data_IF_074578520003
#
_entry.id   IF_074578520003
#
_cell.length_a   1.000
_cell.length_b   1.000
_cell.length_c   1.000
_cell.angle_alpha   90.00
_cell.angle_beta   90.00
_cell.angle_gamma   90.00
#
_symmetry.space_group_name_H-M   'P 1'
#
loop_
_entity.id
_entity.type
_entity.pdbx_description
1 polymer ?
#
# COMPACT_ATOMS: atom_id res chain seq x y z
N UNK A 1 13.44 30.00 14.70
CA UNK A 1 13.59 28.79 15.97
C UNK A 1 14.14 27.51 15.13
N UNK A 2 13.47 27.57 13.57
CA UNK A 2 13.15 26.43 12.91
C UNK A 2 14.59 26.03 11.91
N UNK A 3 15.50 26.76 12.02
CA UNK A 3 16.60 27.30 11.31
C UNK A 3 17.55 25.88 12.62
N UNK A 4 17.85 26.78 13.06
CA UNK A 4 18.64 26.05 14.60
C UNK A 4 18.17 24.26 14.77
N UNK A 5 17.14 23.81 14.59
CA UNK A 5 17.45 22.33 14.26
C UNK A 5 17.51 21.81 14.12
N UNK A 6 17.36 21.78 12.77
CA UNK A 6 17.71 21.46 11.60
C UNK A 6 19.11 21.55 11.69
N UNK A 7 20.17 21.90 11.91
CA UNK A 7 21.29 22.30 12.26
C UNK A 7 21.96 21.36 13.18
N UNK A 8 21.17 21.04 14.18
CA UNK A 8 21.62 19.65 15.49
C UNK A 8 21.78 18.69 14.91
N UNK A 9 20.45 18.18 14.10
CA UNK A 9 20.69 16.84 13.55
C UNK A 9 21.38 16.54 12.23
N UNK A 10 22.08 17.81 11.76
CA UNK A 10 22.96 17.85 10.34
C UNK A 10 24.46 17.00 11.07
N UNK A 11 24.83 17.34 12.36
CA UNK A 11 26.06 17.07 12.47
C UNK A 11 26.35 15.66 13.44
N UNK A 12 25.60 15.12 14.12
CA UNK A 12 25.60 14.23 15.04
C UNK A 12 26.42 12.93 14.31
N UNK A 13 27.35 12.10 14.83
CA UNK A 13 27.36 11.15 14.39
C UNK A 13 26.48 10.45 14.83
N UNK A 14 26.57 9.02 13.59
CA UNK A 14 24.88 8.07 14.31
C UNK A 14 25.09 7.63 15.38
N UNK A 15 25.95 7.24 16.15
CA UNK A 15 25.65 7.10 17.71
C UNK A 15 24.80 7.54 18.48
N UNK A 16 25.73 9.28 18.44
CA UNK A 16 24.52 10.35 19.11
C UNK A 16 23.08 10.46 18.38
N UNK A 17 22.38 10.93 17.20
CA UNK A 17 21.50 10.42 17.31
C UNK A 17 20.69 9.36 17.61
N UNK A 18 21.10 8.26 17.56
CA UNK A 18 20.06 7.00 18.61
C UNK A 18 20.51 7.11 19.94
N UNK A 19 21.17 8.07 20.44
CA UNK A 19 21.19 8.68 21.99
C UNK A 19 19.93 9.33 21.77
N UNK A 20 19.74 10.65 21.04
CA UNK A 20 18.86 11.33 20.83
C UNK A 20 17.24 10.63 20.95
N UNK A 21 17.52 9.53 19.72
CA UNK A 21 16.22 9.02 19.54
C UNK A 21 16.11 8.29 20.92
N UNK A 22 16.95 7.07 21.66
CA UNK A 22 16.66 6.96 23.20
C UNK A 22 16.08 8.01 23.96
N UNK A 23 16.46 9.31 24.32
CA UNK A 23 16.04 10.02 25.06
C UNK A 23 15.00 10.74 24.79
N UNK A 24 14.38 10.29 23.61
CA UNK A 24 12.83 10.88 22.95
C UNK A 24 11.76 9.34 23.24
N UNK A 25 12.52 8.13 22.94
CA UNK A 25 11.82 7.01 23.10
C UNK A 25 11.03 7.62 25.01
N UNK A 26 11.20 7.30 25.85
CA UNK A 26 10.96 7.99 27.50
C UNK A 26 9.84 8.92 27.15
N UNK A 27 9.70 9.79 26.32
CA UNK A 27 9.12 10.50 26.23
C UNK A 27 7.93 10.28 25.52
N UNK A 28 7.78 9.86 24.51
CA UNK A 28 6.75 9.14 22.81
C UNK A 28 6.02 8.06 22.96
N UNK A 29 6.84 6.78 23.38
CA UNK A 29 7.07 5.60 23.24
C UNK A 29 5.74 5.05 24.16
N UNK A 30 4.96 5.71 24.94
CA UNK A 30 3.76 4.74 24.92
C UNK A 30 2.79 4.01 24.48
N UNK A 31 2.85 3.97 23.34
CA UNK A 31 1.96 3.33 21.93
C UNK A 31 3.05 2.57 21.39
N UNK A 32 4.21 2.41 20.86
CA UNK A 32 5.20 1.96 20.32
C UNK A 32 5.13 0.30 21.08
N UNK A 33 5.43 -0.09 21.86
CA UNK A 33 5.80 -1.09 22.81
C UNK A 33 4.60 -2.39 22.49
N UNK A 34 3.55 -1.73 21.52
CA UNK A 34 2.05 -2.70 21.21
C UNK A 34 1.83 -2.86 20.16
N UNK A 35 3.12 -2.30 19.38
CA UNK A 35 2.92 -2.68 17.66
C UNK A 35 3.30 -3.97 16.76
N UNK A 36 2.55 -4.49 16.61
CA UNK A 36 2.54 -5.85 15.76
C UNK A 36 2.84 -5.23 14.25
N UNK A 37 3.41 -5.61 13.24
CA UNK A 37 2.88 -5.61 12.05
C UNK A 37 1.91 -6.80 11.91
N UNK A 38 0.80 -6.75 11.71
CA UNK A 38 0.45 -8.16 12.23
C UNK A 38 -0.62 -7.53 10.69
N UNK A 39 -0.03 -8.99 9.43
CA UNK A 39 -0.41 -9.21 8.49
C UNK A 39 -1.72 -9.68 8.54
N UNK A 40 -2.40 -10.25 9.84
CA UNK A 40 -4.02 -10.74 9.90
C UNK A 40 -4.48 -9.54 10.24
N UNK A 41 -4.45 -8.77 10.63
CA UNK A 41 -4.84 -7.04 10.36
C UNK A 41 -5.02 -6.82 9.14
N UNK A 42 -3.83 -6.93 7.76
CA UNK A 42 -4.65 -6.72 6.64
C UNK A 42 -5.29 -7.59 6.06
N UNK A 43 -6.97 -7.39 6.04
CA UNK A 43 -8.28 -8.15 5.44
C UNK A 43 -7.91 -8.65 4.63
N UNK A 44 -8.22 -9.67 4.29
CA UNK A 44 -8.70 -10.53 2.78
C UNK A 44 -9.48 -10.21 2.55
N UNK A 45 -9.88 -10.31 1.47
CA UNK A 45 -11.71 -10.07 1.00
C UNK A 45 -12.32 -10.99 1.40
N UNK A 46 -13.63 -11.49 1.51
CA UNK A 46 -14.54 -12.44 1.30
C UNK A 46 -15.25 -12.38 -0.13
N UNK A 47 -15.28 -13.81 -0.36
CA UNK A 47 -15.59 -14.42 -1.85
C UNK A 47 -17.00 -15.06 -2.12
N UNK A 48 -18.04 -14.57 -2.71
CA UNK A 48 -19.20 -15.25 -2.99
C UNK A 48 -19.27 -16.06 -3.99
N UNK A 49 -19.25 -17.13 -4.22
CA UNK A 49 -19.15 -18.77 -4.69
C UNK A 49 -20.52 -19.02 -5.30
N UNK A 50 -20.43 -18.89 -6.83
CA UNK A 50 -22.04 -19.55 -7.33
C UNK A 50 -22.40 -21.52 -7.36
N UNK A 51 -22.69 -22.33 -7.35
CA UNK A 51 -23.04 -23.41 -7.25
C UNK A 51 -22.25 -24.15 -8.21
N UNK A 52 -21.13 -24.00 -8.93
CA UNK A 52 -20.53 -24.18 -10.26
C UNK A 52 -19.15 -24.03 -9.46
N UNK A 53 -18.83 -23.56 -8.57
CA UNK A 53 -17.65 -22.94 -8.15
C UNK A 53 -17.06 -21.43 -8.87
N UNK A 54 -17.76 -20.78 -9.97
CA UNK A 54 -17.13 -19.43 -9.90
C UNK A 54 -17.70 -18.30 -9.05
N UNK A 55 -16.39 -17.61 -9.20
CA UNK A 55 -16.22 -16.42 -8.08
C UNK A 55 -17.84 -15.36 -9.04
N UNK A 56 -18.50 -14.77 -7.69
CA UNK A 56 -19.18 -13.79 -8.17
C UNK A 56 -19.37 -12.73 -8.04
N UNK A 57 -18.67 -12.48 -7.00
CA UNK A 57 -17.64 -11.08 -5.92
C UNK A 57 -16.72 -11.47 -4.88
N UNK A 58 -16.20 -10.24 -4.61
CA UNK A 58 -15.55 -9.98 -3.68
C UNK A 58 -16.41 -9.02 -2.85
N UNK A 59 -16.33 -9.65 -1.48
CA UNK A 59 -16.61 -8.57 -0.89
C UNK A 59 -15.56 -7.43 0.45
N UNK A 60 -15.42 -6.39 -0.03
CA UNK A 60 -14.63 -5.49 0.71
C UNK A 60 -15.07 -4.47 1.14
N UNK A 61 -15.03 -3.16 2.00
CA UNK A 61 -15.45 -2.29 2.25
C UNK A 61 -14.45 -0.99 1.56
N UNK A 62 -14.75 -1.26 0.50
CA UNK A 62 -13.79 -0.40 -0.68
C UNK A 62 -12.73 -0.73 -0.84
N UNK A 63 -11.77 -1.72 0.30
CA UNK A 63 -10.50 -1.55 0.30
C UNK A 63 -10.70 -3.72 -0.41
N UNK A 64 -9.82 -3.32 -1.73
CA UNK A 64 -9.23 -4.63 -2.54
C UNK A 64 -7.61 -5.12 -1.95
N UNK A 65 -7.78 -5.81 -1.38
CA UNK A 65 -5.86 -6.29 -0.54
C UNK A 65 -6.15 -7.88 -0.79
N UNK A 66 -5.14 -8.13 -1.45
CA UNK A 66 -4.86 -9.26 -2.02
C UNK A 66 -3.07 -9.52 -1.35
N UNK A 67 -2.93 -10.24 -0.88
CA UNK A 67 -1.83 -10.75 0.62
C UNK A 67 -0.74 -10.81 -1.19
N UNK A 68 0.48 -10.57 -1.11
CA UNK A 68 2.14 -11.72 -1.59
C UNK A 68 3.12 -11.69 -0.73
N UNK A 69 3.61 -12.65 -0.44
CA UNK A 69 4.58 -13.10 0.04
C UNK A 69 5.95 -12.22 -0.75
N UNK A 70 6.72 -11.45 0.28
CA UNK A 70 8.29 -10.53 -0.54
C UNK A 70 8.95 -11.30 -1.83
N UNK A 71 8.77 -12.75 -1.41
CA UNK A 71 9.50 -13.72 -1.84
C UNK A 71 9.05 -14.65 -3.37
N UNK A 72 7.72 -13.82 -3.36
CA UNK A 72 6.93 -13.79 -4.46
C UNK A 72 6.89 -12.29 -5.59
N UNK A 73 7.36 -11.52 -5.36
CA UNK A 73 7.52 -10.30 -5.80
C UNK A 73 8.78 -10.26 -6.63
N UNK A 74 8.80 -10.12 -7.90
CA UNK A 74 10.24 -9.82 -8.84
C UNK A 74 11.55 -8.88 -7.79
N UNK A 75 12.39 -8.89 -8.46
CA UNK A 75 13.12 -8.13 -7.80
C UNK A 75 13.17 -6.60 -8.42
N UNK A 76 13.03 -6.61 -10.11
CA UNK A 76 13.14 -5.35 -10.88
C UNK A 76 11.71 -4.57 -10.14
N UNK A 77 10.44 -5.33 -9.23
CA UNK A 77 9.72 -4.50 -8.81
C UNK A 77 10.02 -3.29 -7.77
N UNK A 78 10.93 -4.60 -6.32
CA UNK A 78 11.06 -4.40 -5.92
C UNK A 78 11.96 -3.15 -5.65
N UNK A 79 12.93 -3.23 -6.71
CA UNK A 79 14.04 -2.45 -6.62
C UNK A 79 13.59 -0.71 -7.82
N UNK A 80 12.53 -0.93 -8.05
CA UNK A 80 12.09 0.25 -8.67
C UNK A 80 11.23 0.84 -7.62
N UNK A 81 10.49 -0.10 -6.87
CA UNK A 81 10.01 0.98 -5.46
C UNK A 81 11.54 1.69 -4.46
N UNK A 82 12.46 1.00 -4.52
CA UNK A 82 13.44 1.30 -4.09
C UNK A 82 14.05 2.75 -4.27
N UNK A 83 14.35 2.69 -6.11
CA UNK A 83 15.02 3.62 -6.66
C UNK A 83 13.91 4.44 -6.56
N UNK A 84 12.66 4.74 -6.39
CA UNK A 84 11.82 6.03 -6.12
C UNK A 84 11.47 6.39 -4.99
N UNK A 85 11.27 5.80 -4.18
CA UNK A 85 10.85 5.99 -2.44
C UNK A 85 12.22 6.29 -2.01
N UNK A 86 13.40 4.95 -1.89
CA UNK A 86 14.01 5.29 -0.33
C UNK A 86 15.20 3.92 -1.01
N UNK A 87 16.00 5.01 -1.86
CA UNK A 87 17.64 4.21 -2.54
C UNK A 87 18.36 3.87 -1.79
N UNK A 88 18.42 3.85 -0.02
CA UNK A 88 19.29 3.45 1.28
C UNK A 88 18.45 2.79 1.56
N UNK A 89 17.47 1.95 1.21
CA UNK A 89 16.26 1.17 2.81
C UNK A 89 16.98 0.37 3.41
N UNK A 90 17.96 -0.44 2.62
CA UNK A 90 18.62 -1.16 3.34
C UNK A 90 20.16 -0.97 3.96
N UNK A 91 20.53 0.15 4.01
CA UNK A 91 21.60 0.93 4.50
C UNK A 91 21.49 1.76 5.65
N UNK A 92 20.20 2.38 6.01
CA UNK A 92 19.75 3.07 7.48
C UNK A 92 19.03 2.49 8.09
N UNK A 93 18.94 2.59 9.29
CA UNK A 93 17.77 2.63 10.24
C UNK A 93 16.59 3.31 11.11
N UNK A 94 15.82 3.07 9.74
CA UNK A 94 14.27 3.70 10.10
C UNK A 94 14.45 5.56 9.39
N UNK A 95 15.30 5.69 9.69
CA UNK A 95 15.84 7.04 9.50
C UNK A 95 17.00 7.52 8.58
N UNK A 96 16.63 7.98 7.16
CA UNK A 96 18.04 8.46 6.22
C UNK A 96 18.07 9.90 6.43
N UNK A 97 18.95 10.16 7.39
CA UNK A 97 19.36 11.47 7.60
C UNK A 97 20.16 12.09 6.55
N UNK A 98 20.57 11.34 5.39
CA UNK A 98 21.76 11.94 4.27
C UNK A 98 19.91 12.39 3.44
N UNK A 99 19.45 11.59 3.79
CA UNK A 99 18.33 12.18 2.48
C UNK A 99 17.71 13.21 2.98
N UNK A 100 17.24 13.37 4.36
CA UNK A 100 16.47 14.22 4.44
C UNK A 100 17.17 16.07 4.56
N UNK A 101 18.60 15.52 4.83
CA UNK A 101 19.71 16.81 4.57
C UNK A 101 19.43 16.97 3.20
N UNK A 102 19.96 16.29 2.29
CA UNK A 102 19.54 16.33 0.68
C UNK A 102 18.50 16.94 0.20
N UNK A 103 17.06 16.30 0.63
CA UNK A 103 15.97 16.94 0.54
C UNK A 103 16.05 18.35 0.68
N UNK A 104 16.49 18.74 1.98
CA UNK A 104 15.95 20.26 2.21
C UNK A 104 17.08 21.13 1.29
N UNK A 105 18.18 20.77 0.98
CA UNK A 105 18.87 21.20 0.52
C UNK A 105 18.42 21.43 -1.67
N UNK A 106 18.12 20.61 -1.59
CA UNK A 106 17.02 20.02 -3.49
C UNK A 106 16.00 20.77 -2.90
N UNK A 107 15.22 21.61 -1.80
CA UNK A 107 13.99 22.26 -1.88
C UNK A 107 14.32 23.66 -1.72
N UNK A 108 15.59 23.67 -1.41
CA UNK A 108 16.45 25.46 -1.60
C UNK A 108 16.82 25.53 -2.78
N UNK A 109 16.73 24.10 -3.58
CA UNK A 109 17.40 24.72 -5.06
C UNK A 109 15.83 25.29 -6.56
N UNK A 110 14.45 24.45 -5.54
CA UNK A 110 13.65 24.56 -5.73
C UNK A 110 13.27 22.66 -6.62
N UNK A 111 14.21 21.93 -6.07
CA UNK A 111 13.87 20.87 -6.17
C UNK A 111 12.90 19.67 -5.73
N UNK A 112 11.73 19.88 -5.63
CA UNK A 112 10.57 18.71 -4.92
C UNK A 112 11.22 17.93 -4.80
N UNK A 113 11.83 17.35 -3.55
CA UNK A 113 11.97 15.87 -3.33
C UNK A 113 11.67 15.36 -2.02
N UNK A 114 11.22 14.34 -1.43
CA UNK A 114 10.78 13.91 -0.27
C UNK A 114 11.80 13.34 0.23
N UNK A 115 12.42 13.31 2.15
CA UNK A 115 12.99 12.56 2.88
C UNK A 115 12.13 11.48 3.60
N UNK A 116 11.36 11.14 3.33
CA UNK A 116 10.61 10.27 4.09
C UNK A 116 11.02 8.91 3.56
N UNK A 117 11.28 8.00 4.40
CA UNK A 117 12.07 6.52 4.43
C UNK A 117 10.60 5.63 3.75
N UNK A 118 10.58 4.59 3.67
CA UNK A 118 9.85 3.49 3.39
C UNK A 118 9.27 2.89 5.13
N UNK A 119 9.74 2.65 5.57
CA UNK A 119 9.71 2.74 7.21
C UNK A 119 8.91 3.66 7.77
N UNK A 120 9.70 5.01 7.64
CA UNK A 120 8.77 6.25 8.30
C UNK A 120 7.27 6.23 7.82
N UNK A 121 7.25 6.02 5.94
CA UNK A 121 5.84 5.63 6.21
C UNK A 121 4.84 4.61 6.28
N UNK A 122 5.34 3.20 6.98
CA UNK A 122 4.84 1.89 6.90
C UNK A 122 4.43 2.75 9.21
N UNK A 123 5.39 3.45 9.85
CA UNK A 123 5.30 4.03 10.92
C UNK A 123 3.92 5.05 10.76
N UNK A 124 3.60 5.90 9.59
CA UNK A 124 2.83 6.78 9.55
C UNK A 124 1.14 6.31 9.40
N UNK A 125 1.70 4.99 8.77
CA UNK A 125 -0.02 3.96 8.35
C UNK A 125 -0.65 3.35 10.26
N UNK A 126 0.19 3.89 11.21
CA UNK A 126 -0.31 3.46 12.17
C UNK A 126 -0.50 4.95 13.16
N UNK A 127 0.17 6.11 13.18
CA UNK A 127 -0.11 6.95 13.62
C UNK A 127 -0.96 8.29 12.87
N UNK A 128 -1.64 7.32 12.25
CA UNK A 128 -2.62 8.60 11.47
C UNK A 128 -3.79 9.89 12.50
N UNK A 129 -2.97 10.95 12.25
CA UNK A 129 -3.38 12.60 12.55
C UNK A 129 -3.33 12.72 11.73
N UNK A 130 -4.40 13.91 11.26
CA UNK A 130 -4.16 14.80 10.42
C UNK A 130 -3.27 15.97 10.13
N UNK A 131 -3.26 16.13 11.52
CA UNK A 131 -2.19 16.94 11.89
C UNK A 131 -0.82 17.31 11.35
N UNK A 132 -0.67 17.62 10.31
CA UNK A 132 0.40 18.27 9.85
C UNK A 132 1.54 19.27 10.98
N UNK A 133 2.04 18.03 11.66
CA UNK A 133 3.12 18.80 13.40
C UNK A 133 4.51 18.38 13.20
N UNK A 134 5.21 18.95 13.59
CA UNK A 134 6.73 18.32 13.93
C UNK A 134 6.98 17.43 14.93
N UNK A 135 6.21 17.32 15.55
CA UNK A 135 5.49 16.78 16.96
C UNK A 135 5.12 15.58 16.00
N UNK A 136 4.57 14.75 15.21
CA UNK A 136 3.96 13.86 14.41
C UNK A 136 5.07 13.12 13.64
N UNK A 137 6.23 14.26 12.95
CA UNK A 137 7.51 13.63 12.48
C UNK A 137 8.42 13.20 13.74
N UNK A 138 8.38 13.63 14.49
CA UNK A 138 9.06 13.17 15.74
C UNK A 138 8.79 11.69 15.67
N UNK A 139 7.02 11.50 16.28
CA UNK A 139 6.78 10.23 16.34
C UNK A 139 7.34 9.34 15.29
N UNK A 140 6.97 9.90 14.20
CA UNK A 140 7.06 9.14 13.22
C UNK A 140 8.20 8.61 13.11
N UNK A 141 9.40 9.14 13.91
CA UNK A 141 10.42 8.96 13.17
C UNK A 141 11.44 7.62 14.41
N UNK A 142 10.61 8.03 15.39
CA UNK A 142 10.77 7.15 16.96
C UNK A 142 10.07 5.59 16.35
N UNK A 143 8.82 5.52 16.11
CA UNK A 143 8.15 4.33 15.51
C UNK A 143 9.32 4.01 14.28
N UNK A 144 9.26 4.66 13.69
CA UNK A 144 10.68 4.19 12.53
C UNK A 144 11.57 3.18 12.78
N UNK A 145 12.27 3.65 13.63
CA UNK A 145 13.73 3.23 14.28
C UNK A 145 13.22 1.90 15.51
N UNK A 146 11.95 2.01 16.36
CA UNK A 146 11.83 1.14 17.03
C UNK A 146 11.05 -0.17 15.97
N UNK A 147 10.45 -0.07 14.92
CA UNK A 147 10.03 -0.66 13.95
C UNK A 147 11.40 -1.61 13.56
N UNK A 148 12.43 -1.36 12.92
CA UNK A 148 13.71 -1.75 12.61
C UNK A 148 14.49 -2.30 13.84
N UNK A 149 14.10 -2.63 14.97
CA UNK A 149 14.37 -2.61 16.41
C UNK A 149 14.19 -4.10 15.99
N UNK A 150 12.66 -4.35 15.56
CA UNK A 150 11.58 -5.29 15.64
C UNK A 150 11.65 -6.71 14.77
N UNK A 151 11.72 -5.56 13.43
CA UNK A 151 11.73 -6.44 12.20
C UNK A 151 12.76 -6.27 11.38
N UNK A 152 13.17 -7.57 10.11
CA UNK A 152 13.85 -7.13 9.51
C UNK A 152 13.48 -6.14 8.43
N UNK A 153 14.50 -6.03 7.51
CA UNK A 153 14.07 -4.85 6.36
C UNK A 153 13.15 -5.56 5.13
N UNK A 154 13.44 -6.67 5.30
CA UNK A 154 11.96 -7.52 4.41
C UNK A 154 10.81 -7.45 4.83
N UNK A 155 10.58 -8.12 6.37
CA UNK A 155 9.66 -7.93 6.66
C UNK A 155 8.83 -6.40 6.75
N UNK A 156 9.71 -5.47 6.84
CA UNK A 156 9.24 -4.23 6.96
C UNK A 156 8.55 -4.09 5.42
N UNK A 157 9.49 -4.40 4.70
CA UNK A 157 9.10 -3.98 2.99
C UNK A 157 7.85 -4.99 2.20
N UNK A 158 7.96 -6.03 2.65
CA UNK A 158 6.00 -6.79 2.69
C UNK A 158 5.24 -6.29 2.75
N UNK A 159 5.20 -6.09 4.30
CA UNK A 159 3.92 -5.02 5.19
C UNK A 159 4.06 -3.68 4.23
N UNK A 160 4.13 -3.30 3.99
CA UNK A 160 4.96 -1.73 3.10
C UNK A 160 4.14 -1.99 1.60
N UNK A 161 4.58 -3.31 1.00
CA UNK A 161 4.01 -3.32 -0.68
C UNK A 161 2.68 -3.78 -0.38
N UNK A 162 1.87 -4.65 0.61
CA UNK A 162 0.54 -5.72 1.16
C UNK A 162 0.06 -4.27 1.61
N UNK A 163 0.08 -3.36 2.37
CA UNK A 163 -0.67 -2.40 3.19
C UNK A 163 -0.70 -0.87 2.67
N UNK A 164 -0.09 -0.75 1.94
CA UNK A 164 -0.27 0.84 1.21
C UNK A 164 -1.46 1.29 0.00
N UNK A 165 -2.01 2.48 -0.03
CA UNK A 165 -2.62 2.73 -0.92
C UNK A 165 -1.92 2.99 -2.11
N UNK A 166 -2.62 2.04 -3.39
CA UNK A 166 -2.02 2.65 -4.70
C UNK A 166 -2.99 3.15 -5.31
N UNK A 167 -4.35 3.91 -5.21
CA UNK A 167 -5.37 4.04 -5.99
C UNK A 167 -6.31 3.29 -6.73
N UNK A 168 -7.26 4.15 -7.16
CA UNK A 168 -8.42 3.30 -7.41
C UNK A 168 -9.15 2.30 -6.73
N UNK A 169 -9.00 2.66 -5.33
CA UNK A 169 -9.54 1.27 -4.53
C UNK A 169 -8.36 0.34 -4.39
N UNK A 170 -7.41 0.07 -4.54
CA UNK A 170 -6.47 -0.98 -4.84
C UNK A 170 -5.40 -0.75 -3.22
N UNK A 171 -4.84 -1.55 -2.71
CA UNK A 171 -4.43 -1.76 -1.45
C UNK A 171 -3.12 -3.02 -1.82
N UNK A 172 -2.45 -2.80 -1.55
CA UNK A 172 -1.06 -3.96 -1.80
C UNK A 172 -0.59 -3.80 -3.15
N UNK A 173 0.29 -4.38 -3.72
CA UNK A 173 0.76 -4.05 -4.69
C UNK A 173 -0.08 -5.23 -5.83
N UNK A 174 -0.18 -6.38 -5.23
CA UNK A 174 -1.11 -7.89 -5.76
C UNK A 174 -2.46 -7.03 -6.60
N UNK A 175 -3.11 -6.23 -5.59
CA UNK A 175 -4.36 -5.64 -5.84
C UNK A 175 -4.10 -4.42 -7.25
N UNK A 176 -3.51 -3.93 -6.95
CA UNK A 176 -2.94 -2.83 -7.73
C UNK A 176 -2.42 -3.17 -9.12
N UNK A 177 -1.31 -4.11 -9.07
CA UNK A 177 -1.41 -5.23 -10.51
C UNK A 177 -2.81 -5.48 -11.15
N UNK A 178 -3.19 -6.11 -10.63
CA UNK A 178 -4.79 -6.42 -11.36
C UNK A 178 -5.74 -5.05 -11.88
N UNK A 179 -5.92 -4.18 -11.09
CA UNK A 179 -6.64 -3.17 -11.05
C UNK A 179 -6.05 -2.06 -12.38
N UNK A 180 -4.45 -1.84 -12.74
CA UNK A 180 -4.38 -1.00 -13.42
C UNK A 180 -3.74 -2.03 -14.75
N UNK A 181 -3.41 -2.95 -14.61
CA UNK A 181 -2.77 -3.99 -15.76
C UNK A 181 -3.64 -5.15 -15.77
N UNK A 182 -4.56 -5.91 -15.16
CA UNK A 182 -4.87 -6.59 -15.25
C UNK A 182 -4.10 -8.47 -15.38
N UNK A 183 -3.09 -8.17 -14.51
CA UNK A 183 -1.63 -8.78 -14.67
C UNK A 183 -1.58 -9.41 -12.77
N UNK A 184 -0.95 -10.86 -12.90
CA UNK A 184 -0.25 -10.93 -11.55
C UNK A 184 0.62 -9.87 -11.35
N UNK A 185 1.40 -9.82 -10.66
CA UNK A 185 2.87 -9.26 -10.25
C UNK A 185 3.79 -9.89 -11.02
N UNK A 186 3.96 -11.18 -10.69
CA UNK A 186 5.07 -11.59 -11.31
C UNK A 186 5.10 -11.21 -13.19
N UNK A 187 3.66 -11.20 -13.63
CA UNK A 187 3.72 -10.79 -15.20
C UNK A 187 4.00 -9.23 -15.60
N UNK A 188 4.50 -8.25 -14.39
CA UNK A 188 4.51 -6.70 -14.55
C UNK A 188 5.84 -6.75 -15.57
N UNK A 189 5.92 -5.63 -16.42
CA UNK A 189 6.99 -5.52 -17.08
C UNK A 189 7.26 -4.28 -16.05
N UNK A 190 8.75 -3.65 -16.55
CA UNK A 190 9.72 -2.85 -15.95
C UNK A 190 8.82 -1.52 -15.78
N UNK A 191 8.54 -0.84 -17.08
CA UNK A 191 7.56 -0.05 -17.07
C UNK A 191 6.20 0.01 -16.63
N UNK A 192 5.50 -1.02 -16.79
CA UNK A 192 4.23 -1.30 -15.77
C UNK A 192 4.73 -1.03 -14.28
N UNK A 193 6.09 -1.43 -14.06
CA UNK A 193 6.38 -1.56 -12.23
C UNK A 193 6.74 0.10 -11.66
N UNK A 194 7.35 0.79 -12.83
CA UNK A 194 7.31 2.13 -12.49
C UNK A 194 6.08 3.17 -12.82
N UNK A 195 5.44 2.54 -13.68
CA UNK A 195 4.34 3.28 -13.77
C UNK A 195 3.15 3.32 -12.13
N UNK A 196 2.92 1.84 -11.55
CA UNK A 196 2.57 1.82 -10.08
C UNK A 196 3.15 2.24 -9.29
N UNK A 197 4.46 2.40 -8.66
CA UNK A 197 5.35 3.07 -7.89
C UNK A 197 5.47 4.92 -7.85
N UNK A 198 4.70 5.35 -9.21
CA UNK A 198 4.51 6.79 -9.37
C UNK A 198 2.95 6.99 -8.77
N UNK A 199 2.22 5.79 -8.65
CA UNK A 199 0.93 5.99 -8.45
C UNK A 199 0.96 6.43 -6.64
N UNK A 200 1.66 5.58 -5.55
CA UNK A 200 2.16 5.63 -4.55
C UNK A 200 1.98 7.18 -4.01
N UNK A 201 2.84 7.85 -5.01
CA UNK A 201 3.38 9.18 -4.35
C UNK A 201 1.99 9.92 -3.85
N UNK A 202 1.24 10.06 -4.70
CA UNK A 202 -0.49 11.13 -4.80
C UNK A 202 -1.40 10.31 -6.09
N UNK A 203 -1.50 9.43 -5.34
CA UNK A 203 -2.86 8.73 -5.97
C UNK A 203 -3.90 9.18 -6.85
N UNK A 204 -4.01 10.29 -6.64
CA UNK A 204 -5.44 11.60 -7.53
C UNK A 204 -4.76 12.45 -8.04
N UNK A 205 -3.56 12.36 -7.66
CA UNK A 205 -2.88 13.30 -9.28
C UNK A 205 -1.93 12.67 -9.57
N UNK A 206 -1.61 11.14 -9.65
CA UNK A 206 -1.40 10.68 -10.80
C UNK A 206 -1.75 9.53 -11.23
N UNK A 207 -3.14 9.42 -11.21
CA UNK A 207 -4.26 8.71 -11.91
C UNK A 207 -4.23 8.53 -13.51
N UNK A 208 -3.54 7.38 -14.01
CA UNK A 208 -2.90 7.43 -15.27
C UNK A 208 -4.63 7.05 -16.00
N UNK A 209 -5.86 6.86 -15.73
CA UNK A 209 -6.58 6.80 -16.77
C UNK A 209 -7.19 8.64 -16.80
N UNK A 210 -6.42 9.57 -15.86
CA UNK A 210 -7.32 10.95 -15.78
C UNK A 210 -6.21 11.95 -16.35
N UNK A 211 -4.67 11.44 -16.32
CA UNK A 211 -3.80 12.30 -16.30
C UNK A 211 -2.50 11.31 -16.72
N UNK A 212 -2.54 10.80 -18.18
CA UNK A 212 -1.65 10.13 -18.72
C UNK A 212 -0.25 10.41 -18.77
N UNK A 213 -0.59 11.90 -19.74
CA UNK A 213 1.13 12.34 -19.72
C UNK A 213 2.00 12.86 -18.61
N UNK A 214 0.73 13.37 -17.44
CA UNK A 214 1.81 13.34 -15.95
C UNK A 214 2.62 12.05 -15.87
N UNK A 215 1.86 10.94 -15.57
CA UNK A 215 2.58 9.33 -15.14
C UNK A 215 3.52 9.08 -15.74
N UNK A 216 3.16 9.47 -17.64
CA UNK A 216 4.08 9.10 -18.20
C UNK A 216 5.57 9.98 -17.74
N UNK A 217 5.28 11.30 -17.63
CA UNK A 217 6.90 11.83 -17.56
C UNK A 217 7.06 11.64 -16.14
N UNK A 218 6.97 11.30 -15.04
CA UNK A 218 6.88 11.26 -13.84
C UNK A 218 7.46 9.67 -13.96
N UNK A 219 6.82 8.38 -14.76
CA UNK A 219 7.57 6.99 -14.92
C UNK A 219 8.90 7.27 -15.65
N UNK A 220 9.23 8.12 -16.51
CA UNK A 220 9.94 8.53 -17.46
C UNK A 220 11.29 8.53 -16.51
N UNK A 221 11.22 9.46 -15.20
CA UNK A 221 11.92 10.13 -14.30
C UNK A 221 12.50 9.18 -12.85
N UNK A 222 11.58 7.88 -13.10
CA UNK A 222 11.89 7.21 -12.23
C UNK A 222 12.77 5.93 -12.95
N UNK A 223 12.71 5.93 -14.04
CA UNK A 223 13.54 4.76 -14.97
C UNK A 223 14.84 5.28 -14.94
N UNK A 224 14.64 6.81 -15.38
CA UNK A 224 16.18 7.66 -15.38
C UNK A 224 17.02 7.26 -13.82
N UNK A 225 16.17 7.49 -13.01
CA UNK A 225 16.70 7.30 -11.95
C UNK A 225 17.20 6.11 -11.64
N UNK A 226 16.41 5.07 -11.85
CA UNK A 226 16.47 3.24 -11.74
C UNK A 226 18.01 3.05 -12.50
N UNK A 227 18.54 3.68 -13.91
CA UNK A 227 19.45 3.81 -15.05
C UNK A 227 21.36 4.29 -13.86
N UNK A 228 20.65 5.72 -13.26
CA UNK A 228 21.95 6.50 -12.45
C UNK A 228 22.17 5.78 -11.44
N UNK A 229 21.37 5.24 -11.04
CA UNK A 229 21.98 4.32 -9.74
C UNK A 229 22.61 2.24 -9.92
N UNK A 230 22.46 2.36 -11.45
CA UNK A 230 22.83 1.37 -11.63
C UNK A 230 22.12 -0.20 -11.05
N UNK A 231 20.38 -0.05 -10.90
CA UNK A 231 19.10 -1.23 -11.22
C UNK A 231 19.18 -1.67 -12.34
N UNK A 232 19.16 -0.85 -13.41
CA UNK A 232 18.78 -1.01 -15.13
C UNK A 232 19.95 -0.66 -16.04
N UNK A 233 20.05 -1.55 -16.88
CA UNK A 233 21.16 -1.20 -17.88
C UNK A 233 20.62 0.23 -18.99
N UNK A 234 21.48 0.60 -19.73
CA UNK A 234 20.60 1.72 -20.87
C UNK A 234 19.94 1.11 -21.83
N UNK A 235 19.97 -0.67 -22.43
CA UNK A 235 18.84 -0.86 -22.95
C UNK A 235 17.60 -1.04 -22.58
N UNK A 236 17.41 -1.09 -21.45
CA UNK A 236 16.43 -1.80 -20.67
C UNK A 236 15.59 -0.19 -20.35
N UNK A 237 16.27 0.92 -19.87
CA UNK A 237 16.04 2.36 -19.84
C UNK A 237 15.46 2.62 -21.34
N UNK A 238 15.88 2.76 -22.55
CA UNK A 238 15.17 3.36 -23.81
C UNK A 238 14.15 1.77 -23.68
N UNK A 239 14.32 0.97 -23.62
CA UNK A 239 12.54 -0.20 -24.00
C UNK A 239 11.69 0.33 -23.00
N UNK A 240 11.90 0.55 -21.54
CA UNK A 240 10.92 1.21 -21.19
C UNK A 240 10.29 2.34 -20.99
N UNK A 241 11.62 3.33 -21.20
CA UNK A 241 11.29 4.90 -21.20
C UNK A 241 10.12 4.99 -23.31
N UNK A 242 10.35 4.49 -23.67
CA UNK A 242 9.30 4.27 -24.98
C UNK A 242 8.11 3.47 -25.09
N UNK A 243 8.22 2.50 -23.89
CA UNK A 243 6.66 1.56 -23.52
C UNK A 243 5.24 2.46 -23.82
N UNK A 244 3.95 2.51 -24.00
CA UNK A 244 2.85 3.05 -23.73
C UNK A 244 2.72 2.78 -22.52
N UNK A 245 1.25 3.36 -21.50
CA UNK A 245 1.13 2.89 -20.40
C UNK A 245 0.15 1.75 -19.91
N UNK A 246 -0.45 1.83 -21.16
CA UNK A 246 -1.17 0.11 -21.32
C UNK A 246 -1.94 0.12 -20.40
N UNK A 247 -2.68 1.14 -19.45
CA UNK A 247 -3.50 0.41 -18.43
C UNK A 247 -4.76 0.06 -18.87
N UNK A 248 -5.22 -1.35 -18.10
CA UNK A 248 -6.50 -1.83 -18.05
C UNK A 248 -8.11 -0.88 -17.94
N UNK A 249 -8.76 -1.00 -18.52
CA UNK A 249 -9.83 -0.63 -18.36
C UNK A 249 -10.58 -1.46 -17.18
N UNK A 250 -10.69 -0.50 -16.32
CA UNK A 250 -11.40 -1.17 -14.76
C UNK A 250 -12.34 -2.02 -15.33
N UNK A 251 -12.22 -3.87 -14.90
CA UNK A 251 -13.23 -4.24 -15.42
C UNK A 251 -13.87 -3.80 -14.34
N UNK A 252 -15.17 -3.16 -14.97
CA UNK A 252 -16.55 -2.68 -13.79
C UNK A 252 -16.94 -4.64 -14.55
N UNK A 253 -16.67 -5.14 -13.10
CA UNK A 253 -16.93 -6.73 -12.79
C UNK A 253 -18.74 -6.22 -13.28
N UNK A 254 -18.66 -6.67 -14.69
CA UNK A 254 -20.40 -6.87 -15.24
C UNK A 254 -20.73 -8.27 -14.08
N UNK A 255 -20.91 -7.90 -12.80
CA UNK A 255 -21.44 -9.04 -12.30
C UNK A 255 -22.77 -9.57 -12.98
N UNK A 256 -22.49 -10.55 -13.62
CA UNK A 256 -23.85 -11.20 -13.81
C UNK A 256 -25.03 -11.54 -13.08
N UNK A 257 -24.71 -11.51 -11.91
CA UNK A 257 -25.84 -11.56 -10.52
C UNK A 257 -25.73 -10.42 -9.81
N UNK A 258 -25.47 -9.42 -10.12
CA UNK A 258 -25.50 -8.15 -8.75
C UNK A 258 -26.37 -8.43 -7.90
N UNK A 259 -27.67 -8.71 -8.49
CA UNK A 259 -29.36 -8.28 -7.56
C UNK A 259 -28.77 -9.78 -6.56
N UNK A 260 -27.93 -10.49 -6.99
CA UNK A 260 -27.55 -12.22 -6.18
C UNK A 260 -27.01 -11.30 -5.41
N UNK A 261 -25.73 -11.55 -5.60
CA UNK A 261 -24.48 -10.48 -4.89
C UNK A 261 -25.15 -9.37 -3.35
N UNK A 262 -26.27 -7.86 -4.13
CA UNK A 262 -26.73 -7.14 -3.08
C UNK A 262 -27.54 -8.33 -2.64
N UNK A 263 -28.29 -9.15 -2.83
CA UNK A 263 -29.31 -10.12 -1.61
C UNK A 263 -28.67 -11.03 -0.75
N UNK A 264 -27.09 -11.53 -1.08
CA UNK A 264 -26.45 -12.04 -0.15
C UNK A 264 -25.49 -11.37 0.84
N UNK A 265 -25.33 -10.03 0.39
CA UNK A 265 -24.91 -8.92 1.41
C UNK A 265 -25.89 -8.64 2.30
N UNK A 266 -27.12 -7.95 1.59
CA UNK A 266 -28.03 -7.67 2.65
C UNK A 266 -28.63 -9.22 4.20
N UNK A 267 -28.90 -9.77 3.63
CA UNK A 267 -29.00 -11.02 4.15
C UNK A 267 -27.95 -11.45 5.40
N UNK A 268 -26.51 -11.73 4.92
CA UNK A 268 -25.46 -11.68 6.08
C UNK A 268 -25.62 -10.38 7.04
N UNK A 269 -25.76 -9.49 6.77
CA UNK A 269 -25.93 -8.68 7.36
C UNK A 269 -26.98 -8.34 8.75
N UNK A 270 -28.19 -9.03 8.02
CA UNK A 270 -29.04 -8.44 8.69
C UNK A 270 -30.69 -9.51 9.22
N UNK A 271 -29.80 -11.02 8.61
CA UNK A 271 -30.62 -11.85 8.92
C UNK A 271 -30.54 -12.60 10.32
N UNK A 272 -31.40 -13.02 10.94
CA UNK A 272 -30.71 -13.67 12.93
C UNK A 272 -30.51 -14.98 11.91
N UNK A 273 -30.01 -15.39 11.23
CA UNK A 273 -29.42 -16.98 11.29
C UNK A 273 -27.68 -16.47 10.97
N UNK A 274 -27.38 -15.35 10.71
CA UNK A 274 -26.25 -15.19 10.26
C UNK A 274 -25.37 -14.42 11.83
N UNK A 275 -26.02 -14.45 12.46
CA UNK A 275 -25.78 -14.26 14.05
C UNK A 275 -24.07 -14.67 14.57
N UNK A 276 -23.61 -15.77 13.71
CA UNK A 276 -22.52 -16.15 14.24
C UNK A 276 -21.40 -15.77 14.01
N UNK A 277 -21.38 -14.33 12.76
CA UNK A 277 -20.94 -13.45 11.87
C UNK A 277 -20.85 -12.05 12.91
N UNK A 278 -21.78 -12.11 13.61
CA UNK A 278 -21.35 -11.14 14.94
C UNK A 278 -22.91 -10.67 15.56
N UNK A 279 -23.16 -10.04 16.62
CA UNK A 279 -24.36 -9.86 16.91
C UNK A 279 -25.03 -8.51 16.93
N UNK A 280 -23.97 -7.60 16.33
CA UNK A 280 -23.96 -6.26 15.57
C UNK A 280 -23.68 -6.24 14.18
N UNK A 281 -24.67 -5.39 13.42
CA UNK A 281 -24.21 -4.99 12.10
C UNK A 281 -22.81 -4.16 12.03
N UNK A 282 -22.42 -3.87 12.84
CA UNK A 282 -20.46 -3.15 13.23
C UNK A 282 -19.46 -4.78 12.83
N UNK A 283 -19.57 -5.44 13.68
CA UNK A 283 -19.47 -6.71 13.71
C UNK A 283 -19.55 -7.71 12.77
N UNK A 284 -20.62 -7.86 12.33
CA UNK A 284 -21.02 -8.64 11.04
C UNK A 284 -19.82 -7.75 9.67
N UNK A 285 -19.99 -6.54 9.86
CA UNK A 285 -19.00 -5.64 8.62
C UNK A 285 -17.90 -6.32 8.86
N UNK A 286 -17.15 -6.41 9.71
CA UNK A 286 -15.77 -6.33 10.00
C UNK A 286 -15.72 -7.68 9.83
N UNK A 287 -16.38 -9.07 10.31
CA UNK A 287 -16.58 -10.34 9.43
C UNK A 287 -16.17 -10.86 8.36
N UNK A 288 -17.41 -9.45 7.49
CA UNK A 288 -17.71 -9.93 6.06
C UNK A 288 -16.73 -9.25 5.52
N UNK A 289 -16.26 -7.88 5.96
CA UNK A 289 -15.26 -6.71 5.01
C UNK A 289 -13.76 -7.01 5.32
N UNK A 290 -13.76 -7.00 6.42
CA UNK A 290 -12.46 -6.76 7.33
C UNK A 290 -12.56 -5.76 8.16
N UNK A 291 -11.39 -5.08 8.69
CA UNK A 291 -11.54 -4.00 9.26
C UNK A 291 -11.00 -2.60 8.19
N UNK A 292 -11.57 -1.86 8.74
CA UNK A 292 -11.43 -0.29 8.49
C UNK A 292 -10.57 0.26 8.29
N UNK A 293 -10.28 0.79 7.00
CA UNK A 293 -8.24 1.10 7.26
C UNK A 293 -8.26 2.29 7.76
N UNK A 294 -9.55 2.54 8.27
CA UNK A 294 -8.90 4.06 9.02
C UNK A 294 -9.26 3.76 11.36
N UNK A 295 -9.45 1.61 11.60
CA UNK A 295 -9.60 1.39 12.47
C UNK A 295 -8.16 0.96 12.84
N UNK A 296 -6.92 1.42 13.20
CA UNK A 296 -6.18 0.88 13.58
C UNK A 296 -5.99 0.05 15.04
N UNK A 297 -7.37 -0.02 15.88
CA UNK A 297 -8.09 -0.79 16.82
C UNK A 297 -8.59 -1.92 16.28
N UNK A 298 -8.92 -1.97 15.46
CA UNK A 298 -9.57 -2.82 14.68
C UNK A 298 -8.81 -4.45 14.31
N UNK A 299 -8.92 -5.70 14.59
CA UNK A 299 -7.79 -6.88 13.74
C UNK A 299 -9.09 -7.95 13.79
N UNK A 300 -8.78 -8.34 12.58
CA UNK A 300 -9.06 -9.69 11.38
C UNK A 300 -10.21 -9.35 10.98
N UNK A 301 -11.04 -10.46 10.32
CA UNK A 301 -11.94 -10.38 9.72
C UNK A 301 -11.84 -10.48 7.90
N UNK A 302 -13.00 -10.18 7.25
CA UNK A 302 -12.60 -10.75 5.86
C UNK A 302 -12.40 -12.49 5.52
N UNK A 303 -11.69 -12.29 4.38
CA UNK A 303 -11.47 -13.69 3.93
C UNK A 303 -12.32 -15.15 3.66
N UNK A 304 -13.32 -14.51 3.86
CA UNK A 304 -14.89 -15.73 4.10
C UNK A 304 -14.74 -16.35 2.95
N UNK A 305 -15.35 -17.11 2.08
CA UNK A 305 -16.03 -18.18 0.82
C UNK A 305 -17.11 -18.35 1.40
N UNK A 306 -18.50 -17.94 0.83
CA UNK A 306 -19.24 -17.75 0.86
C UNK A 306 -20.16 -18.20 -0.07
N UNK A 307 -20.62 -19.67 -0.33
CA UNK A 307 -21.37 -20.38 -1.60
C UNK A 307 -22.64 -20.38 -1.46
N UNK A 308 -23.00 -20.19 -2.63
CA UNK A 308 -24.33 -19.84 -2.77
C UNK A 308 -25.05 -21.02 -3.86
N UNK A 309 -26.29 -20.94 -3.82
CA UNK A 309 -27.01 -22.02 -4.53
C UNK A 309 -27.03 -21.85 -5.91
N UNK A 310 -26.54 -20.58 -6.53
CA UNK A 310 -27.23 -19.58 -7.86
C UNK A 310 -26.44 -20.62 -9.39
N UNK A 311 -27.28 -21.13 -9.73
CA UNK A 311 -26.73 -21.21 -11.45
C UNK A 311 -26.56 -20.28 -11.95
N UNK A 312 -25.43 -20.43 -12.54
CA UNK A 312 -24.81 -18.65 -13.56
C UNK A 312 -25.71 -19.19 -14.87
N UNK A 313 -25.58 -20.45 -15.23
CA UNK A 313 -26.28 -20.70 -17.01
C UNK A 313 -27.92 -20.07 -16.27
N UNK A 314 -28.48 -20.58 -15.20
CA UNK A 314 -30.16 -20.59 -15.31
C UNK A 314 -30.42 -18.61 -15.25
N UNK A 315 -29.09 -17.83 -14.62
CA UNK A 315 -29.45 -16.70 -14.27
C UNK A 315 -29.06 -15.65 -15.71
N UNK A 316 -28.37 -16.53 -16.44
CA UNK A 316 -27.95 -15.95 -17.99
C UNK A 316 -28.96 -15.62 -18.72
N UNK A 317 -29.57 -16.76 -19.06
CA UNK A 317 -30.70 -17.04 -19.64
C UNK A 317 -32.14 -15.65 -18.83
N UNK A 318 -32.12 -15.81 -17.38
CA UNK A 318 -33.16 -15.08 -16.90
C UNK A 318 -32.81 -13.32 -17.23
N UNK A 319 -31.28 -12.80 -17.45
CA UNK A 319 -30.99 -11.68 -17.74
C UNK A 319 -31.49 -11.39 -19.44
N UNK A 320 -31.54 -12.49 -20.31
CA UNK A 320 -31.97 -12.07 -21.58
C UNK A 320 -33.57 -12.29 -22.10
N UNK A 321 -34.68 -12.19 -20.40
CA UNK A 321 -35.83 -12.45 -20.92
C UNK A 321 -36.69 -11.05 -20.55
#
# INVERSE_FOLDING_TARGET
LTATWIGFFLFLPTKSAMAVVDSLEDRFLPRAEGMVLDFSSLSEPSIIISSDGTQLAELHDGLNRDLIPLSEIPAFVVNTLLAAEDRNFYKHEGVDFIAIASAVLDNLRGITRGGSTITSQVAKLYFVGDEISIKRKITEAVVAAELERRYTKDQILEYYLNSIYWGSGAYGIKSASYEYFDKNVDKLTLHEAATLVVIIRSPAYYNPRKYPERVLERRNSVLETMLRENFIVEVQYRAAKIAPLNIAYSKIFENPAEHVVAEVKRQLLNEPQFAFLGNTNTERKQALFGCPSDDLTCSGGGGLKIFTTLDLGLQQHANQV
#
